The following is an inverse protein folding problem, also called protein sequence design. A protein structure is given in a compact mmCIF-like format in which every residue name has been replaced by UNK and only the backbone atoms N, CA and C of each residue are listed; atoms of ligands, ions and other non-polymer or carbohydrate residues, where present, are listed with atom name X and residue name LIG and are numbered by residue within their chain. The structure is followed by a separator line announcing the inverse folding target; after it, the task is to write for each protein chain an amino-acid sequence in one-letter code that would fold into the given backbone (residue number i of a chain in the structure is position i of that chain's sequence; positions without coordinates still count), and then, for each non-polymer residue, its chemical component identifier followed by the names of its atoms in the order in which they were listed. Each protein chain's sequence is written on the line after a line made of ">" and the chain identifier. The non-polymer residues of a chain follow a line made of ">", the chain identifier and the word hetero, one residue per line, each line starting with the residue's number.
data_IF_094025315813
#
_entry.id   IF_094025315813
#
_cell.length_a   1.000
_cell.length_b   1.000
_cell.length_c   1.000
_cell.angle_alpha   90.00
_cell.angle_beta   90.00
_cell.angle_gamma   90.00
#
_symmetry.space_group_name_H-M   'P 1'
#
loop_
_entity.id
_entity.type
_entity.pdbx_description
1 polymer ?
#
# COMPACT_ATOMS: atom_id res chain seq x y z
N UNK A 1 -69.82 -0.91 -14.02
CA UNK A 1 -69.11 0.11 -13.49
C UNK A 1 -68.27 -0.63 -12.30
N UNK A 2 -66.80 -1.35 -13.00
CA UNK A 2 -65.87 -1.27 -11.67
C UNK A 2 -64.17 -1.13 -12.82
N UNK A 3 -64.01 0.06 -12.46
CA UNK A 3 -62.24 0.17 -12.78
C UNK A 3 -61.09 0.14 -12.02
N UNK A 4 -60.51 -1.05 -12.54
CA UNK A 4 -59.55 -1.64 -11.73
C UNK A 4 -57.98 -0.66 -12.54
N UNK A 5 -57.29 0.02 -11.96
CA UNK A 5 -55.87 0.74 -12.32
C UNK A 5 -55.38 -0.27 -11.14
N UNK A 6 -54.21 -0.45 -11.80
CA UNK A 6 -52.70 -0.74 -11.02
C UNK A 6 -51.77 -0.83 -11.84
N UNK A 7 -51.11 0.15 -12.26
CA UNK A 7 -50.36 0.93 -10.95
C UNK A 7 -48.92 0.32 -11.01
N UNK A 8 -47.88 0.42 -12.07
CA UNK A 8 -46.11 0.82 -11.72
C UNK A 8 -45.64 -0.53 -11.20
N UNK A 9 -44.79 -1.09 -12.37
CA UNK A 9 -43.54 -2.23 -12.34
C UNK A 9 -42.54 -0.98 -12.17
N UNK A 10 -42.29 -0.94 -10.65
CA UNK A 10 -40.95 0.08 -10.42
C UNK A 10 -39.98 -1.13 -11.23
N UNK A 11 -39.03 -0.54 -12.07
CA UNK A 11 -37.71 -1.46 -12.38
C UNK A 11 -36.97 -0.73 -11.03
N UNK A 12 -36.59 -2.38 -10.22
CA UNK A 12 -35.36 -2.64 -9.32
C UNK A 12 -33.90 -2.73 -9.70
N UNK A 13 -33.33 -0.94 -10.44
CA UNK A 13 -32.17 -1.19 -10.97
C UNK A 13 -31.76 -1.32 -9.81
N UNK A 14 -31.16 -2.78 -9.67
CA UNK A 14 -30.24 -2.66 -8.66
C UNK A 14 -28.14 -2.26 -8.77
N UNK A 15 -28.55 -1.26 -8.37
CA UNK A 15 -26.89 -0.78 -8.25
C UNK A 15 -26.14 -1.59 -8.19
N UNK A 16 -25.30 -2.79 -8.56
CA UNK A 16 -24.45 -3.52 -8.66
C UNK A 16 -23.56 -2.56 -8.44
N UNK A 17 -23.02 -2.34 -7.19
CA UNK A 17 -21.38 -1.27 -6.74
C UNK A 17 -20.80 -2.85 -7.15
N UNK A 18 -20.12 -2.44 -8.28
CA UNK A 18 -19.28 -3.00 -9.12
C UNK A 18 -18.04 -2.89 -8.05
N UNK A 19 -17.46 -3.43 -7.25
CA UNK A 19 -16.39 -2.89 -6.51
C UNK A 19 -15.09 -3.12 -7.68
N UNK A 20 -14.82 -2.48 -8.16
CA UNK A 20 -14.03 -1.93 -9.21
C UNK A 20 -12.44 -2.90 -8.98
N UNK A 21 -12.46 -3.82 -9.90
CA UNK A 21 -11.65 -4.63 -10.11
C UNK A 21 -9.97 -3.65 -9.98
N UNK A 22 -9.07 -3.87 -9.33
CA UNK A 22 -7.95 -3.21 -8.95
C UNK A 22 -7.12 -3.53 -10.15
N UNK A 23 -6.79 -2.80 -11.38
CA UNK A 23 -6.11 -3.69 -12.36
C UNK A 23 -4.71 -3.57 -12.20
N UNK A 24 -4.18 -4.70 -13.36
CA UNK A 24 -2.51 -4.81 -13.03
C UNK A 24 -2.01 -3.56 -13.74
N UNK A 25 -0.90 -2.85 -12.83
CA UNK A 25 -0.50 -1.23 -12.89
C UNK A 25 1.05 -1.60 -14.20
N UNK A 26 1.72 -0.92 -14.54
CA UNK A 26 3.00 -1.07 -15.56
C UNK A 26 3.72 0.32 -14.88
N UNK A 27 3.21 0.85 -14.18
CA UNK A 27 3.58 2.29 -13.53
C UNK A 27 2.95 3.09 -12.14
N UNK A 28 3.00 3.15 -11.29
CA UNK A 28 2.45 3.77 -10.45
C UNK A 28 3.13 4.95 -10.09
N UNK A 29 2.59 6.59 -9.83
CA UNK A 29 2.62 7.61 -9.54
C UNK A 29 1.73 8.02 -8.45
N UNK A 30 2.05 7.61 -7.14
CA UNK A 30 1.30 8.15 -5.84
C UNK A 30 1.69 8.92 -4.46
N UNK A 31 1.01 10.34 -4.62
CA UNK A 31 1.77 11.14 -3.39
C UNK A 31 0.88 11.28 -2.53
N UNK A 32 0.06 10.09 -2.52
CA UNK A 32 -0.82 10.39 -0.92
C UNK A 32 -1.68 11.61 -0.34
N UNK A 33 -1.77 12.53 -1.25
CA UNK A 33 -2.68 13.55 -0.82
C UNK A 33 -3.76 13.63 -0.62
N UNK A 34 -4.50 12.81 -1.51
CA UNK A 34 -6.18 12.53 -1.85
C UNK A 34 -6.68 11.81 -0.77
N UNK A 35 -5.32 10.82 -0.33
CA UNK A 35 -6.01 9.60 0.99
C UNK A 35 -6.60 10.36 2.36
N UNK A 36 -7.90 9.87 2.65
CA UNK A 36 -8.24 9.88 3.80
C UNK A 36 -7.61 8.67 4.78
N UNK A 37 -8.42 7.51 4.07
CA UNK A 37 -7.86 5.82 4.52
C UNK A 37 -6.84 5.41 3.19
N UNK A 38 -6.12 3.96 3.67
CA UNK A 38 -5.36 3.33 2.79
C UNK A 38 -6.49 3.03 1.59
N UNK A 39 -6.02 3.32 0.26
CA UNK A 39 -6.88 3.65 -1.13
C UNK A 39 -7.28 1.88 -0.75
N UNK A 40 -8.23 1.24 -1.26
CA UNK A 40 -8.93 0.30 -1.58
C UNK A 40 -7.76 -0.74 -2.26
N UNK A 41 -7.28 -0.22 -3.24
CA UNK A 41 -6.39 -1.07 -4.45
C UNK A 41 -4.62 -1.42 -3.40
N UNK A 42 -4.77 -0.47 -2.48
CA UNK A 42 -3.32 -0.97 -1.51
C UNK A 42 -4.14 -1.58 -0.29
N UNK A 43 -2.69 -2.09 0.20
CA UNK A 43 -3.22 -3.25 1.65
C UNK A 43 -2.27 -2.44 2.52
N UNK A 44 -3.00 -2.36 3.86
CA UNK A 44 -2.34 -1.97 4.71
C UNK A 44 -1.92 -3.03 6.09
N UNK A 45 -0.98 -3.62 6.07
CA UNK A 45 -1.10 -4.56 7.21
C UNK A 45 0.18 -3.75 8.65
N UNK A 46 -0.22 -3.35 9.14
CA UNK A 46 -0.15 -3.24 10.71
C UNK A 46 0.62 -4.24 11.04
N UNK A 47 1.74 -4.52 11.61
CA UNK A 47 2.03 -5.55 12.41
C UNK A 47 2.40 -5.05 14.02
N UNK A 48 1.44 -6.57 14.68
CA UNK A 48 0.66 -6.42 16.02
C UNK A 48 0.00 -5.35 16.09
N UNK A 49 0.22 -4.43 17.57
CA UNK A 49 -0.21 -2.73 17.79
C UNK A 49 0.70 -1.69 17.08
N UNK A 50 1.17 -2.02 16.76
CA UNK A 50 1.82 -1.02 15.46
C UNK A 50 0.73 -0.61 14.44
N UNK A 51 0.75 0.81 14.03
CA UNK A 51 -0.70 1.23 13.48
C UNK A 51 0.48 1.82 12.05
N UNK A 52 -0.88 1.39 10.82
CA UNK A 52 -0.49 1.83 9.92
C UNK A 52 -1.63 2.72 9.26
N UNK A 53 -1.25 3.64 8.40
CA UNK A 53 -2.78 4.36 7.97
C UNK A 53 -1.58 5.63 7.40
N UNK A 54 -2.98 6.55 6.73
CA UNK A 54 -2.79 7.40 5.74
C UNK A 54 -3.29 8.92 6.18
N UNK A 55 -2.02 9.79 6.76
CA UNK A 55 -2.83 11.14 7.45
C UNK A 55 -1.69 12.08 6.52
N UNK A 56 -2.00 13.59 6.80
CA UNK A 56 -0.94 14.57 6.87
C UNK A 56 -0.26 14.49 5.16
N UNK A 57 -1.37 14.29 4.45
CA UNK A 57 -0.54 13.72 2.94
C UNK A 57 0.17 12.95 2.96
N UNK A 58 0.52 11.76 3.74
CA UNK A 58 1.54 10.46 3.74
C UNK A 58 0.88 9.25 4.41
N UNK A 59 1.55 8.30 4.10
CA UNK A 59 1.24 6.88 4.47
C UNK A 59 2.45 7.42 5.99
N UNK A 60 1.88 6.74 7.28
CA UNK A 60 2.49 6.89 8.60
C UNK A 60 2.39 5.54 9.28
N UNK A 61 3.60 4.92 9.37
CA UNK A 61 4.26 3.85 9.86
C UNK A 61 4.30 4.10 11.58
N UNK A 62 3.54 3.51 12.99
CA UNK A 62 3.95 4.35 13.82
C UNK A 62 3.58 2.78 14.88
N UNK A 63 4.62 2.65 15.77
CA UNK A 63 5.14 2.14 16.69
C UNK A 63 4.83 3.21 18.37
N UNK A 64 3.93 2.64 19.03
CA UNK A 64 3.72 3.52 20.26
C UNK A 64 4.33 2.55 21.13
N UNK A 65 3.80 1.71 21.56
CA UNK A 65 4.56 0.78 22.38
C UNK A 65 5.24 -0.91 22.00
N UNK A 66 4.79 -1.60 20.41
CA UNK A 66 5.29 -2.36 19.88
C UNK A 66 6.52 -2.52 18.70
N UNK A 67 7.95 -2.19 19.36
CA UNK A 67 9.14 -2.36 18.68
C UNK A 67 9.02 -3.27 18.11
N UNK A 68 9.91 -3.72 16.66
CA UNK A 68 9.94 -4.51 15.83
C UNK A 68 9.03 -5.25 15.36
N UNK A 69 7.99 -4.94 15.33
CA UNK A 69 6.98 -4.76 14.82
C UNK A 69 7.04 -5.07 12.95
N UNK A 70 6.73 -5.88 12.41
CA UNK A 70 7.10 -5.88 10.83
C UNK A 70 5.32 -5.21 10.15
N UNK A 71 5.63 -3.87 9.38
CA UNK A 71 4.55 -3.31 8.84
C UNK A 71 4.75 -3.34 7.67
N UNK A 72 3.48 -3.52 7.14
CA UNK A 72 3.76 -3.85 5.22
C UNK A 72 2.68 -2.93 4.41
N UNK A 73 3.16 -1.87 3.86
CA UNK A 73 2.11 -1.42 2.77
C UNK A 73 2.64 -2.41 1.68
N UNK A 74 0.95 -2.41 0.85
CA UNK A 74 1.33 -3.57 -0.74
C UNK A 74 0.59 -2.49 -1.46
N UNK A 75 1.27 -2.45 -2.51
CA UNK A 75 0.91 -2.17 -3.20
C UNK A 75 -0.10 -2.95 -4.21
N UNK A 76 -1.51 -1.99 -5.59
CA UNK A 76 -2.04 -2.68 -6.53
C UNK A 76 -0.83 -3.34 -7.00
N UNK A 77 -1.55 -4.81 -7.87
CA UNK A 77 -0.64 -5.96 -8.60
C UNK A 77 0.01 -4.79 -9.85
N UNK A 78 1.10 -5.86 -10.34
CA UNK A 78 2.39 -4.77 -10.74
C UNK A 78 2.67 -6.01 -11.76
N UNK A 79 2.56 -5.56 -13.33
CA UNK A 79 3.24 -6.09 -14.50
C UNK A 79 4.63 -6.88 -14.00
N UNK A 80 5.18 -7.74 -14.46
CA UNK A 80 6.24 -8.21 -14.95
C UNK A 80 7.16 -7.14 -15.38
N UNK A 81 8.34 -6.99 -15.17
CA UNK A 81 8.94 -6.03 -15.76
C UNK A 81 10.57 -5.75 -15.19
N UNK A 82 11.32 -4.76 -15.45
CA UNK A 82 12.59 -3.83 -14.73
C UNK A 82 11.67 -2.70 -14.58
N UNK A 83 12.31 -2.05 -13.09
CA UNK A 83 11.59 -0.69 -12.48
C UNK A 83 12.67 0.20 -11.95
N UNK A 84 12.49 1.54 -11.95
CA UNK A 84 13.02 2.14 -11.02
C UNK A 84 11.78 2.71 -10.24
N UNK A 85 11.88 2.28 -9.18
CA UNK A 85 11.12 2.56 -7.45
C UNK A 85 11.60 3.93 -6.95
N UNK A 86 10.97 4.82 -6.50
CA UNK A 86 11.02 6.04 -5.70
C UNK A 86 10.42 6.20 -4.80
N UNK A 87 10.90 6.99 -4.00
CA UNK A 87 10.21 7.11 -2.65
C UNK A 87 11.15 8.16 -2.10
N UNK A 88 9.91 8.94 -1.37
CA UNK A 88 10.65 9.76 -0.02
C UNK A 88 9.92 9.41 1.14
N UNK A 89 10.90 9.15 1.85
CA UNK A 89 10.61 8.58 3.31
C UNK A 89 11.77 9.35 4.85
N UNK A 90 11.37 9.12 5.58
CA UNK A 90 12.00 9.87 6.89
C UNK A 90 11.13 9.40 8.30
N UNK A 91 12.07 9.21 9.46
CA UNK A 91 11.48 8.97 10.05
C UNK A 91 11.96 10.39 11.41
N UNK A 92 11.25 9.78 13.18
CA UNK A 92 11.40 10.73 13.77
C UNK A 92 12.61 10.71 14.95
N UNK A 93 13.41 10.07 14.67
CA UNK A 93 14.34 9.32 14.93
C UNK A 93 14.56 7.69 15.64
N UNK A 94 15.51 7.41 15.68
CA UNK A 94 15.76 5.83 16.34
C UNK A 94 16.10 4.99 14.96
N UNK A 95 16.20 3.46 15.47
CA UNK A 95 16.86 2.77 14.24
C UNK A 95 15.42 2.12 13.53
N UNK A 96 15.48 2.76 12.09
CA UNK A 96 14.20 2.10 11.03
C UNK A 96 15.10 1.55 10.43
N UNK A 97 14.13 0.74 9.19
CA UNK A 97 14.65 0.09 8.01
C UNK A 97 13.26 0.27 7.06
N UNK A 98 14.03 0.02 6.01
CA UNK A 98 12.63 -0.42 4.20
C UNK A 98 13.55 -1.31 3.76
N UNK A 99 12.76 -2.29 3.64
CA UNK A 99 12.95 -3.76 2.33
C UNK A 99 11.68 -3.56 1.70
N UNK A 100 12.21 -4.16 0.12
CA UNK A 100 10.86 -4.48 -0.46
C UNK A 100 10.83 -5.63 -0.99
N UNK A 101 9.73 -6.09 -1.34
CA UNK A 101 9.25 -7.21 -0.89
C UNK A 101 8.51 -7.49 -2.94
N UNK A 102 8.81 -8.56 -3.28
CA UNK A 102 7.82 -9.21 -4.37
C UNK A 102 6.79 -9.95 -3.18
N UNK A 103 5.44 -10.17 -3.83
CA UNK A 103 4.06 -10.61 -2.66
C UNK A 103 3.11 -10.80 -3.99
N UNK A 104 2.84 -11.99 -4.16
CA UNK A 104 2.20 -12.73 -5.08
C UNK A 104 0.70 -13.10 -4.43
N UNK A 105 0.89 -13.55 -2.77
CA UNK A 105 -0.65 -13.52 -2.32
C UNK A 105 -0.76 -12.25 -1.28
N UNK A 106 -1.07 -11.42 -1.15
CA UNK A 106 -1.27 -10.23 0.20
C UNK A 106 -1.80 -11.15 1.86
N UNK A 107 -2.59 -12.02 2.03
CA UNK A 107 -2.92 -12.74 2.79
C UNK A 107 -2.20 -13.91 3.02
N UNK A 108 -0.66 -14.39 2.01
CA UNK A 108 0.02 -15.36 2.62
C UNK A 108 1.18 -14.70 2.65
N UNK A 109 1.98 -14.61 4.27
CA UNK A 109 3.18 -14.09 4.52
C UNK A 109 4.16 -14.88 3.81
N UNK A 110 4.40 -16.05 4.03
CA UNK A 110 4.98 -17.07 2.67
C UNK A 110 5.27 -16.33 1.44
N UNK A 111 4.49 -15.60 1.36
CA UNK A 111 4.65 -15.18 -0.41
C UNK A 111 5.60 -14.17 -0.88
N UNK A 112 6.17 -13.68 0.28
CA UNK A 112 6.59 -12.26 0.12
C UNK A 112 8.08 -12.48 0.23
N UNK A 113 8.72 -12.36 -0.90
CA UNK A 113 10.56 -12.76 -1.59
C UNK A 113 10.69 -11.68 -1.32
N UNK A 114 11.55 -11.12 -0.66
CA UNK A 114 12.84 -9.93 -0.51
C UNK A 114 13.65 -9.47 -1.60
N UNK A 115 13.55 -8.65 -2.54
CA UNK A 115 13.82 -7.92 -3.77
C UNK A 115 15.26 -7.10 -3.68
N UNK A 116 15.07 -6.38 -2.61
CA UNK A 116 15.97 -4.74 -2.13
C UNK A 116 16.30 -5.53 -0.73
N UNK A 117 17.49 -5.25 -0.52
CA UNK A 117 18.06 -5.65 0.98
C UNK A 117 17.09 -5.02 1.95
N UNK A 118 17.28 -4.72 3.47
CA UNK A 118 16.96 -3.76 4.68
C UNK A 118 17.90 -2.49 4.07
N UNK A 119 17.11 -1.92 4.31
CA UNK A 119 18.50 0.01 4.46
C UNK A 119 17.72 0.94 4.89
N UNK A 120 18.79 1.77 5.75
CA UNK A 120 17.74 2.57 7.13
C UNK A 120 17.87 3.70 6.37
N UNK A 121 16.46 4.34 7.32
CA UNK A 121 15.88 5.79 6.35
C UNK A 121 17.00 6.57 7.32
N UNK A 122 17.06 7.54 6.43
CA UNK A 122 17.67 8.35 6.36
C UNK A 122 17.18 9.96 6.85
N UNK A 123 16.16 10.22 6.37
CA UNK A 123 14.86 11.08 6.09
C UNK A 123 15.31 11.57 4.34
N UNK A 124 16.12 10.99 3.55
CA UNK A 124 15.82 11.36 2.12
C UNK A 124 15.29 10.55 1.30
N UNK A 125 14.97 10.72 -0.40
CA UNK A 125 14.85 10.05 -0.98
C UNK A 125 15.62 8.81 -1.64
N UNK A 126 14.40 7.89 -1.86
CA UNK A 126 15.42 6.48 -1.75
C UNK A 126 14.89 6.21 -3.19
N UNK A 127 15.40 5.35 -3.89
CA UNK A 127 15.38 5.08 -5.39
C UNK A 127 16.04 3.62 -5.18
N UNK A 128 15.50 2.65 -6.04
CA UNK A 128 15.64 1.08 -6.33
C UNK A 128 15.72 1.03 -7.50
N UNK A 129 16.43 -0.12 -8.00
CA UNK A 129 16.30 -0.82 -9.36
C UNK A 129 15.91 -1.75 -8.88
N UNK A 130 14.51 -2.08 -9.34
CA UNK A 130 14.02 -3.65 -9.00
C UNK A 130 13.37 -4.43 -10.19
N UNK A 131 14.03 -5.70 -10.14
CA UNK A 131 12.94 -6.81 -11.22
C UNK A 131 12.03 -7.38 -10.77
N UNK A 132 10.93 -7.18 -11.64
CA UNK A 132 9.67 -8.13 -11.25
C UNK A 132 9.60 -9.08 -12.35
N UNK A 133 10.05 -10.84 -12.11
CA UNK A 133 9.90 -11.81 -12.92
C UNK A 133 9.08 -12.22 -13.29
N UNK A 134 6.88 -11.62 -12.66
CA UNK A 134 5.92 -12.00 -12.39
C UNK A 134 5.06 -11.14 -12.15
N UNK A 135 3.86 -11.23 -12.81
CA UNK A 135 2.79 -10.37 -12.10
C UNK A 135 2.65 -10.33 -10.43
N UNK A 136 2.82 -9.19 -9.93
CA UNK A 136 2.66 -9.42 -8.54
C UNK A 136 2.84 -7.86 -7.69
N UNK A 137 2.54 -8.11 -6.58
CA UNK A 137 2.12 -6.88 -5.82
C UNK A 137 4.17 -6.71 -4.87
N UNK A 138 3.80 -5.24 -5.21
CA UNK A 138 5.14 -4.43 -4.38
C UNK A 138 4.77 -4.65 -2.88
N UNK A 139 5.28 -5.23 -1.83
CA UNK A 139 5.75 -4.79 -0.19
C UNK A 139 6.54 -3.71 0.31
N UNK A 140 6.20 -2.68 0.88
CA UNK A 140 7.20 -2.05 1.43
C UNK A 140 6.95 -2.36 2.60
N UNK A 141 7.94 -3.46 3.60
CA UNK A 141 8.09 -3.25 4.74
C UNK A 141 9.06 -2.05 5.31
N UNK A 142 8.58 -1.83 6.41
CA UNK A 142 9.32 -0.89 7.71
C UNK A 142 9.02 -1.65 8.92
N UNK A 143 10.62 -1.07 9.48
CA UNK A 143 10.82 -1.66 10.46
C UNK A 143 11.05 -0.85 11.57
N UNK A 144 10.13 -0.51 12.85
CA UNK A 144 10.45 0.51 14.00
C UNK A 144 11.14 -0.44 14.72
N UNK A 145 12.46 0.16 15.45
CA UNK A 145 12.93 -0.68 16.35
C UNK A 145 12.67 0.62 18.11
N UNK A 146 11.98 1.13 17.87
CA UNK A 146 11.88 2.28 18.99
C UNK A 146 10.41 2.22 19.96
N UNK A 147 9.82 2.60 20.69
CA UNK A 147 8.89 3.27 21.24
C UNK A 147 8.69 4.44 20.66
N UNK A 148 7.40 5.20 20.81
CA UNK A 148 6.66 6.27 20.23
C UNK A 148 7.22 6.92 18.79
N UNK A 149 7.82 5.84 17.73
CA UNK A 149 8.62 6.06 16.85
C UNK A 149 7.23 5.77 15.69
N UNK A 150 8.00 7.02 14.66
CA UNK A 150 7.53 7.07 13.27
C UNK A 150 7.78 7.00 12.33
N UNK A 151 6.93 6.62 11.22
CA UNK A 151 8.28 6.57 9.44
C UNK A 151 7.08 7.49 8.81
N UNK A 152 7.58 8.01 8.04
CA UNK A 152 6.57 9.07 7.04
C UNK A 152 6.75 8.76 5.35
N UNK A 153 6.18 8.19 5.05
CA UNK A 153 6.02 8.15 3.24
C UNK A 153 5.56 8.72 2.55
N UNK A 154 5.93 9.60 1.04
CA UNK A 154 5.46 10.41 0.59
C UNK A 154 5.91 10.30 -1.19
N UNK A 155 5.14 10.64 -2.28
CA UNK A 155 5.77 10.77 -3.46
C UNK A 155 6.57 9.08 -3.85
N UNK A 156 5.70 8.34 -3.75
CA UNK A 156 5.49 6.91 -4.38
C UNK A 156 5.74 6.69 -5.73
N UNK A 157 6.80 6.56 -6.42
CA UNK A 157 6.78 6.38 -8.05
C UNK A 157 7.39 4.97 -8.35
N UNK A 158 6.82 4.21 -9.16
CA UNK A 158 7.23 3.52 -9.82
C UNK A 158 7.17 3.08 -11.24
N UNK A 159 8.34 3.61 -12.42
CA UNK A 159 8.37 3.57 -13.31
C UNK A 159 8.87 2.38 -14.03
N UNK A 160 8.42 1.81 -15.33
CA UNK A 160 9.17 0.96 -15.63
C UNK A 160 10.22 1.94 -17.00
N UNK A 161 11.53 1.15 -16.99
CA UNK A 161 12.35 0.96 -17.80
C UNK A 161 12.44 0.47 -19.23
#
# INVERSE_FOLDING_TARGET
>A
MKRIVLAGLITMGGLLTVKAQCKTESAINENFDTWKDIDKCWTAQPGGKAMLYASDKKIIFYSMNSPGENMFLVTPKIKAGNYTLSLDISDNGGETTLEIFSVNNTSDAKSYVSIAKPSKITGDKKTYTISIKKDTHLGLKVLLNGIHQAVYMDNFSLKQK
#
